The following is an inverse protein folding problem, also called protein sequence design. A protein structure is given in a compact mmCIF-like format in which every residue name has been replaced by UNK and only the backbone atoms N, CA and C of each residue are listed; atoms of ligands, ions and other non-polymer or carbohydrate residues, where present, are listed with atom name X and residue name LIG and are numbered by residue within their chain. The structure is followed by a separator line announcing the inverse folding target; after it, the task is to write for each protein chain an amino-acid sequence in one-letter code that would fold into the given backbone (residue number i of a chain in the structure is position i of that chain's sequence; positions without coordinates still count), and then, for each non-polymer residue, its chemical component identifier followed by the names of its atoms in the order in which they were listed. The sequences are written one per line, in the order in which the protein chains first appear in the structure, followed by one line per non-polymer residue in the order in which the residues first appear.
data_IF_333244714595
#
_entry.id   IF_333244714595
#
_cell.length_a   1.000
_cell.length_b   1.000
_cell.length_c   1.000
_cell.angle_alpha   90.00
_cell.angle_beta   90.00
_cell.angle_gamma   90.00
#
_symmetry.space_group_name_H-M   'P 1'
#
loop_
_entity.id
_entity.type
_entity.pdbx_description
1 polymer ?
#
# COMPACT_ATOMS: atom_id res chain seq x y z
N UNK A 1 -37.18 9.45 38.25
CA UNK A 1 -37.51 10.19 36.83
C UNK A 1 -38.15 11.37 37.70
N UNK A 2 -37.76 12.61 36.57
CA UNK A 2 -38.41 14.05 37.13
C UNK A 2 -39.59 14.52 36.43
N UNK A 3 -40.63 15.40 36.74
CA UNK A 3 -41.81 15.90 36.41
C UNK A 3 -41.49 15.95 34.81
N UNK A 4 -40.65 16.84 34.20
CA UNK A 4 -40.43 17.38 33.14
C UNK A 4 -40.17 16.07 32.02
N UNK A 5 -39.89 14.87 32.37
CA UNK A 5 -39.72 14.04 31.70
C UNK A 5 -40.40 12.98 31.44
N UNK A 6 -41.20 12.90 32.98
CA UNK A 6 -42.58 12.33 32.15
C UNK A 6 -44.01 13.22 31.13
N UNK A 7 -43.68 14.48 31.41
CA UNK A 7 -44.59 15.07 30.17
C UNK A 7 -43.99 15.20 29.43
N UNK A 8 -42.55 15.44 28.79
CA UNK A 8 -41.47 14.86 27.33
C UNK A 8 -42.30 13.81 27.37
N UNK A 9 -42.14 12.42 27.67
CA UNK A 9 -41.98 11.50 27.40
C UNK A 9 -43.49 11.13 26.80
N UNK A 10 -44.41 11.66 27.54
CA UNK A 10 -45.62 11.39 27.51
C UNK A 10 -46.16 12.32 25.56
N UNK A 11 -45.61 13.00 25.52
CA UNK A 11 -45.62 14.02 24.45
C UNK A 11 -45.24 13.44 23.12
N UNK A 12 -43.89 12.92 23.29
CA UNK A 12 -43.49 11.99 22.65
C UNK A 12 -43.36 10.79 21.89
N UNK A 13 -44.84 10.28 22.68
CA UNK A 13 -45.10 8.79 23.05
C UNK A 13 -43.93 7.65 23.36
N UNK A 14 -43.36 8.26 23.77
CA UNK A 14 -41.99 7.17 24.54
C UNK A 14 -42.57 6.50 25.86
N UNK A 15 -42.29 5.32 26.10
CA UNK A 15 -42.65 4.79 27.09
C UNK A 15 -40.72 5.10 27.76
N UNK A 16 -41.11 4.93 29.24
CA UNK A 16 -40.05 5.12 29.93
C UNK A 16 -39.77 3.97 30.52
N UNK A 17 -40.47 2.67 30.38
CA UNK A 17 -39.66 1.74 30.93
C UNK A 17 -38.55 1.20 30.18
N UNK A 18 -38.68 1.72 28.97
CA UNK A 18 -38.07 0.89 27.70
C UNK A 18 -36.32 1.46 27.30
N UNK A 19 -36.43 2.98 28.36
CA UNK A 19 -35.35 4.05 28.04
C UNK A 19 -34.17 3.98 29.55
N UNK A 20 -33.23 3.52 29.05
CA UNK A 20 -31.89 3.27 29.59
C UNK A 20 -31.61 4.68 30.15
N UNK A 21 -31.75 4.99 31.69
CA UNK A 21 -31.45 6.45 31.97
C UNK A 21 -29.79 6.70 31.90
N UNK A 22 -29.30 7.41 31.56
CA UNK A 22 -27.46 7.85 31.77
C UNK A 22 -27.09 8.88 33.05
N UNK A 23 -28.55 9.17 33.61
CA UNK A 23 -27.95 10.27 35.12
C UNK A 23 -27.54 9.54 35.97
N UNK A 24 -27.06 10.30 37.06
CA UNK A 24 -26.07 10.08 38.15
C UNK A 24 -27.37 9.21 38.56
N UNK A 25 -27.09 7.46 39.19
CA UNK A 25 -28.03 7.06 40.04
C UNK A 25 -29.03 6.09 39.05
N UNK A 26 -29.00 6.44 38.04
CA UNK A 26 -29.51 5.54 36.87
C UNK A 26 -31.27 6.24 36.46
N UNK A 27 -30.98 7.63 36.68
CA UNK A 27 -31.83 8.62 36.28
C UNK A 27 -32.54 9.21 34.49
N UNK A 28 -33.19 8.68 34.48
CA UNK A 28 -33.71 9.41 32.70
C UNK A 28 -33.50 10.55 32.98
N UNK A 29 -32.78 11.07 32.10
CA UNK A 29 -32.74 12.46 31.50
C UNK A 29 -33.35 13.05 30.07
N UNK A 30 -34.00 14.40 30.08
CA UNK A 30 -34.65 15.00 29.05
C UNK A 30 -33.77 14.28 27.38
N UNK A 31 -32.26 14.30 27.36
CA UNK A 31 -31.62 14.13 26.12
C UNK A 31 -31.78 12.38 26.28
N UNK A 32 -32.21 11.44 27.33
CA UNK A 32 -32.09 9.88 26.93
C UNK A 32 -33.98 9.66 26.28
N UNK A 33 -34.96 10.72 26.29
CA UNK A 33 -35.99 10.52 26.27
C UNK A 33 -35.97 11.13 24.55
N UNK A 34 -35.45 12.00 24.15
CA UNK A 34 -35.34 12.73 22.89
C UNK A 34 -34.78 11.62 22.17
N UNK A 35 -33.75 10.97 22.61
CA UNK A 35 -32.90 10.25 21.62
C UNK A 35 -33.77 8.77 21.56
N UNK A 36 -34.62 8.60 22.67
CA UNK A 36 -35.51 7.01 22.19
C UNK A 36 -36.55 7.92 21.68
N UNK A 37 -37.06 8.39 21.43
CA UNK A 37 -38.11 9.55 20.54
C UNK A 37 -37.57 9.42 18.86
N UNK A 38 -36.48 9.46 18.80
CA UNK A 38 -35.76 10.01 17.00
C UNK A 38 -35.56 8.11 17.01
N UNK A 39 -34.92 7.62 17.75
CA UNK A 39 -34.94 6.07 17.10
C UNK A 39 -36.38 5.59 17.09
N UNK A 40 -37.21 5.89 17.99
CA UNK A 40 -38.89 5.25 17.22
C UNK A 40 -38.83 6.04 15.83
N UNK A 41 -38.54 7.04 15.93
CA UNK A 41 -39.15 7.65 14.41
C UNK A 41 -38.33 7.31 13.36
N UNK A 42 -37.19 6.80 13.93
CA UNK A 42 -36.47 6.14 12.41
C UNK A 42 -36.89 4.81 12.32
N UNK A 43 -37.62 4.31 13.32
CA UNK A 43 -37.48 2.45 13.42
C UNK A 43 -39.33 2.21 12.67
N UNK A 44 -40.08 3.52 12.14
CA UNK A 44 -41.13 3.93 11.98
C UNK A 44 -41.48 4.41 9.80
N UNK A 45 -40.30 4.61 9.47
CA UNK A 45 -40.06 4.71 8.28
C UNK A 45 -39.73 3.26 7.33
N UNK A 46 -41.02 2.98 6.66
CA UNK A 46 -40.63 2.31 5.54
C UNK A 46 -39.04 2.54 4.89
N UNK A 47 -38.47 1.26 4.92
CA UNK A 47 -37.40 1.14 4.61
C UNK A 47 -37.32 1.19 2.73
N UNK A 48 -36.51 2.02 2.28
CA UNK A 48 -36.86 1.78 0.37
C UNK A 48 -35.79 0.31 0.44
N UNK A 49 -36.80 -0.48 -0.24
CA UNK A 49 -36.30 -1.78 -0.59
C UNK A 49 -34.97 -1.45 -0.95
N UNK A 50 -34.00 -2.49 -1.13
CA UNK A 50 -32.75 -2.68 -1.31
C UNK A 50 -32.29 -2.38 -3.04
N UNK A 51 -32.22 -1.94 -3.34
CA UNK A 51 -32.15 -1.47 -5.07
C UNK A 51 -30.50 -2.44 -5.38
N UNK A 52 -30.93 -3.42 -5.93
CA UNK A 52 -29.68 -4.05 -6.33
C UNK A 52 -28.66 -3.74 -7.01
N UNK A 53 -27.71 -3.65 -5.93
CA UNK A 53 -26.46 -2.78 -6.30
C UNK A 53 -25.83 -3.47 -7.47
N UNK A 54 -25.22 -3.18 -8.38
CA UNK A 54 -24.16 -3.80 -9.56
C UNK A 54 -22.98 -5.10 -8.48
N UNK A 55 -23.65 -5.54 -8.57
CA UNK A 55 -22.68 -7.11 -8.19
C UNK A 55 -20.72 -6.44 -8.64
N UNK A 56 -19.85 -6.24 -7.45
CA UNK A 56 -18.83 -5.89 -7.63
C UNK A 56 -17.85 -6.85 -8.86
N UNK A 57 -17.67 -6.00 -9.73
CA UNK A 57 -16.83 -7.07 -11.00
C UNK A 57 -15.93 -8.02 -9.99
N UNK A 58 -15.76 -8.98 -10.30
CA UNK A 58 -15.06 -9.96 -9.35
C UNK A 58 -13.11 -9.27 -9.59
N UNK A 59 -12.85 -8.62 -9.04
CA UNK A 59 -11.71 -8.33 -8.75
C UNK A 59 -10.35 -9.56 -9.18
N UNK A 60 -10.00 -9.06 -9.92
CA UNK A 60 -8.57 -10.56 -10.50
C UNK A 60 -7.71 -10.45 -9.38
N UNK A 61 -8.26 -11.64 -8.72
CA UNK A 61 -7.20 -11.97 -7.72
C UNK A 61 -5.49 -11.71 -8.14
N UNK A 62 -4.84 -10.77 -7.76
CA UNK A 62 -3.42 -9.98 -7.58
C UNK A 62 -2.77 -11.55 -7.66
N UNK A 63 -1.46 -12.15 -8.50
CA UNK A 63 -1.03 -13.27 -8.02
C UNK A 63 -0.23 -13.07 -6.87
N UNK A 64 -0.88 -14.66 -6.20
CA UNK A 64 -0.11 -14.94 -4.71
C UNK A 64 1.57 -14.42 -4.68
N UNK A 65 2.09 -13.40 -4.42
CA UNK A 65 3.50 -13.20 -4.09
C UNK A 65 4.00 -14.59 -3.23
N UNK A 66 4.89 -15.70 -3.83
CA UNK A 66 5.79 -16.42 -2.45
C UNK A 66 6.09 -15.76 -2.20
N UNK A 67 6.15 -15.82 -0.90
CA UNK A 67 7.57 -14.92 -0.02
C UNK A 67 8.55 -15.94 -0.04
N UNK A 68 9.81 -15.00 -0.76
CA UNK A 68 11.46 -16.25 -0.81
C UNK A 68 11.50 -16.77 0.11
N UNK A 69 11.91 -17.97 0.38
CA UNK A 69 12.29 -19.05 1.57
C UNK A 69 13.30 -18.21 2.31
N UNK A 70 14.11 -17.35 1.60
CA UNK A 70 15.27 -16.64 2.50
C UNK A 70 14.92 -15.57 3.35
N UNK A 71 13.28 -14.98 3.38
CA UNK A 71 13.06 -13.69 4.14
C UNK A 71 13.02 -14.39 5.56
N UNK A 72 13.69 -13.31 6.19
CA UNK A 72 13.76 -13.10 7.96
C UNK A 72 15.24 -13.89 8.05
N UNK A 73 16.26 -14.67 7.03
CA UNK A 73 16.98 -15.51 7.48
C UNK A 73 18.23 -14.08 7.42
N UNK A 74 18.80 -14.66 8.71
CA UNK A 74 20.20 -13.41 8.97
C UNK A 74 21.51 -14.32 8.74
N UNK A 75 22.11 -14.08 7.53
CA UNK A 75 23.46 -14.35 7.37
C UNK A 75 24.84 -14.04 7.45
N UNK A 76 25.83 -14.42 8.13
CA UNK A 76 26.71 -13.83 7.97
C UNK A 76 27.67 -13.20 7.40
N UNK A 77 28.00 -11.70 7.17
CA UNK A 77 28.74 -11.14 5.93
C UNK A 77 30.17 -12.07 5.97
N UNK A 78 30.42 -12.54 3.95
CA UNK A 78 31.41 -12.62 4.11
C UNK A 78 32.93 -11.43 4.24
N UNK A 79 33.98 -11.87 4.87
CA UNK A 79 34.72 -10.43 5.22
C UNK A 79 34.85 -9.35 3.82
N UNK A 80 35.02 -10.35 3.05
CA UNK A 80 35.28 -9.62 1.18
C UNK A 80 33.86 -8.83 1.06
N UNK A 81 32.83 -8.78 1.29
CA UNK A 81 32.15 -8.10 1.05
C UNK A 81 32.16 -6.86 2.39
N UNK A 82 32.38 -7.37 3.46
CA UNK A 82 32.20 -5.99 4.70
C UNK A 82 33.65 -5.23 4.09
N UNK A 83 34.59 -5.35 3.30
CA UNK A 83 35.76 -4.55 2.91
C UNK A 83 34.83 -3.52 1.99
N UNK A 84 34.26 -4.29 0.76
CA UNK A 84 33.64 -3.71 -0.25
C UNK A 84 32.81 -2.73 0.55
N UNK A 85 31.90 -3.11 1.06
CA UNK A 85 30.77 -2.19 1.68
C UNK A 85 31.26 -1.27 2.39
N UNK A 86 32.29 -1.34 3.14
CA UNK A 86 33.19 0.07 4.02
C UNK A 86 33.46 1.18 2.81
N UNK A 87 33.95 -0.09 1.79
CA UNK A 87 34.57 1.60 1.03
C UNK A 87 33.51 2.51 0.28
N UNK A 88 32.71 1.06 -0.01
CA UNK A 88 31.99 1.91 -0.70
C UNK A 88 30.63 2.85 -0.71
N UNK A 89 30.52 2.88 1.20
CA UNK A 89 29.73 3.89 2.11
C UNK A 89 31.49 5.36 2.59
N UNK A 90 32.21 4.75 2.54
CA UNK A 90 33.39 5.63 2.75
C UNK A 90 33.41 6.60 1.27
N UNK A 91 33.72 6.32 0.27
CA UNK A 91 33.43 7.00 -0.83
C UNK A 91 32.13 7.67 -1.75
N UNK A 92 30.72 7.52 -0.94
CA UNK A 92 29.76 7.74 -1.16
C UNK A 92 29.97 9.23 -0.35
N UNK A 93 30.40 9.21 1.21
CA UNK A 93 30.84 10.40 1.90
C UNK A 93 31.53 11.25 2.14
N UNK A 94 32.86 10.88 1.54
CA UNK A 94 34.05 11.47 1.23
C UNK A 94 33.97 12.52 -0.20
N UNK A 95 33.17 11.74 -1.51
CA UNK A 95 33.03 12.60 -2.61
C UNK A 95 31.62 12.65 -3.16
N UNK A 96 31.69 14.16 -3.61
CA UNK A 96 30.23 14.63 -4.20
C UNK A 96 30.54 13.80 -5.48
N UNK A 97 29.22 12.92 -5.14
CA UNK A 97 28.42 12.20 -6.91
C UNK A 97 28.03 13.04 -7.97
N UNK A 98 28.59 13.53 -8.95
CA UNK A 98 28.02 13.92 -9.89
C UNK A 98 27.66 12.90 -11.31
N UNK A 99 26.43 12.58 -11.47
CA UNK A 99 26.20 11.82 -13.15
C UNK A 99 26.06 12.78 -14.03
N UNK A 100 26.93 12.61 -15.12
CA UNK A 100 26.58 13.12 -16.71
C UNK A 100 25.64 11.56 -17.37
N UNK A 101 24.90 11.80 -18.21
CA UNK A 101 24.48 11.08 -19.45
C UNK A 101 24.93 11.65 -20.82
N UNK A 102 25.45 10.97 -21.63
CA UNK A 102 25.30 11.25 -23.03
C UNK A 102 25.22 10.16 -23.94
N UNK A 103 24.30 10.51 -24.93
CA UNK A 103 23.62 9.70 -26.14
C UNK A 103 24.78 9.58 -26.84
N UNK A 104 25.13 8.51 -27.42
CA UNK A 104 26.30 8.23 -28.33
C UNK A 104 25.58 7.60 -29.37
N UNK A 105 25.14 7.88 -30.53
CA UNK A 105 24.68 6.73 -31.75
C UNK A 105 26.52 5.83 -31.98
N UNK A 106 26.31 4.21 -31.97
CA UNK A 106 27.32 3.64 -31.93
C UNK A 106 26.73 2.64 -33.36
N UNK A 107 26.23 3.07 -34.47
CA UNK A 107 25.86 2.43 -35.52
C UNK A 107 26.96 1.94 -36.75
N UNK A 108 28.05 2.97 -36.30
CA UNK A 108 29.15 2.80 -37.14
C UNK A 108 29.95 1.45 -36.73
N UNK A 109 30.32 1.83 -35.67
CA UNK A 109 31.12 0.90 -35.05
C UNK A 109 30.80 -0.54 -34.39
N UNK A 110 29.46 -0.40 -35.03
CA UNK A 110 28.78 -2.42 -34.80
C UNK A 110 28.52 -2.53 -36.06
N UNK A 111 28.68 -1.84 -36.59
CA UNK A 111 28.96 -2.05 -38.37
C UNK A 111 29.86 -2.41 -38.97
N UNK A 112 31.42 -2.09 -38.44
CA UNK A 112 32.49 -2.36 -38.48
C UNK A 112 32.80 -3.58 -38.03
N UNK A 113 32.28 -3.83 -36.48
CA UNK A 113 32.62 -5.07 -35.51
C UNK A 113 31.71 -6.12 -36.78
N UNK A 114 30.71 -5.93 -36.88
CA UNK A 114 30.27 -6.77 -38.03
C UNK A 114 30.44 -7.26 -39.29
N UNK A 115 31.18 -6.28 -40.15
CA UNK A 115 32.28 -6.82 -41.08
C UNK A 115 33.54 -7.64 -40.18
N UNK A 116 34.11 -7.41 -39.82
CA UNK A 116 35.52 -8.49 -38.21
C UNK A 116 35.03 -9.57 -37.69
N UNK A 117 33.61 -9.70 -37.26
CA UNK A 117 33.53 -10.42 -35.87
C UNK A 117 33.97 -12.27 -36.50
N UNK A 118 33.14 -12.53 -38.21
CA UNK A 118 33.13 -14.26 -38.65
C UNK A 118 34.18 -14.44 -38.54
N UNK A 119 35.43 -13.72 -39.05
CA UNK A 119 37.06 -13.66 -39.20
C UNK A 119 37.64 -13.79 -38.40
N UNK A 120 37.25 -12.84 -37.17
CA UNK A 120 37.94 -13.25 -35.88
C UNK A 120 37.40 -14.42 -35.32
N UNK A 121 36.36 -14.63 -35.30
CA UNK A 121 35.64 -16.35 -34.44
C UNK A 121 35.63 -17.32 -35.59
N UNK A 122 36.60 -17.53 -36.15
CA UNK A 122 37.16 -18.38 -37.24
C UNK A 122 38.77 -18.31 -36.93
N UNK A 123 39.39 -17.27 -36.57
CA UNK A 123 40.85 -17.39 -36.35
C UNK A 123 41.82 -17.81 -34.92
N UNK A 124 40.52 -16.88 -33.61
CA UNK A 124 40.41 -17.01 -32.28
C UNK A 124 39.89 -17.96 -31.58
N UNK A 125 38.70 -18.21 -32.04
CA UNK A 125 37.67 -18.89 -31.82
C UNK A 125 36.83 -18.93 -30.36
N UNK A 126 36.97 -17.27 -30.37
CA UNK A 126 35.90 -16.35 -29.44
C UNK A 126 35.68 -15.17 -30.23
N UNK A 127 34.16 -14.80 -29.74
CA UNK A 127 33.38 -13.87 -30.23
C UNK A 127 34.05 -12.39 -30.34
N UNK A 128 34.16 -12.23 -30.78
CA UNK A 128 34.78 -10.46 -30.90
C UNK A 128 33.42 -9.43 -30.03
N UNK A 129 33.60 -8.99 -29.03
CA UNK A 129 32.70 -8.19 -27.85
C UNK A 129 32.81 -7.03 -28.62
N UNK A 130 32.41 -6.22 -28.10
CA UNK A 130 31.89 -4.60 -28.35
C UNK A 130 32.91 -3.78 -27.30
N UNK A 131 33.05 -4.50 -26.19
CA UNK A 131 34.43 -4.02 -25.31
C UNK A 131 35.43 -3.41 -25.48
N UNK A 132 35.73 -4.09 -26.56
CA UNK A 132 37.10 -3.34 -27.12
C UNK A 132 37.34 -1.68 -27.16
N UNK A 133 36.21 -1.67 -28.12
CA UNK A 133 36.01 -0.12 -28.73
C UNK A 133 35.37 0.86 -27.15
N UNK A 134 35.82 0.15 -26.03
CA UNK A 134 35.02 1.29 -24.70
C UNK A 134 36.09 1.04 -23.58
N UNK A 135 36.84 0.01 -23.46
CA UNK A 135 37.79 0.03 -22.62
C UNK A 135 39.11 0.83 -22.86
#
# INVERSE_FOLDING_TARGET
VTPLVRKLAAENGVDLSTVQGTGVGGRIRKQDVLAAAEAAKAAAAPAPAPAAAPAPAAAKKAPTLEASPLRGQTVKMPRIRKVIGDNMVKALHEMAQLSSVVEVDVTKLMRLRAQAKDAFQAREGVKLSPMPFFV
#
